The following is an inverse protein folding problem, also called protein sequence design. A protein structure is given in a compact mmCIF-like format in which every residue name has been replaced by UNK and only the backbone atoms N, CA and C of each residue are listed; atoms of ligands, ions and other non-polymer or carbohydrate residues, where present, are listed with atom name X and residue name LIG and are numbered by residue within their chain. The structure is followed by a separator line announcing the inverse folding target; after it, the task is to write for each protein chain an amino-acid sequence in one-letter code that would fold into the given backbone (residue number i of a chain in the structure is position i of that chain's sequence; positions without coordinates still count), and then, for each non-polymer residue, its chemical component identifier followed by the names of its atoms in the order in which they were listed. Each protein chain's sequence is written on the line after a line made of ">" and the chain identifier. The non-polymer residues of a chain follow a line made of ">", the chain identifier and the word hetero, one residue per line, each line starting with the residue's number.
data_IF_572249573886
#
_entry.id   IF_572249573886
#
_cell.length_a   1.000
_cell.length_b   1.000
_cell.length_c   1.000
_cell.angle_alpha   90.00
_cell.angle_beta   90.00
_cell.angle_gamma   90.00
#
_symmetry.space_group_name_H-M   'P 1'
#
loop_
_entity.id
_entity.type
_entity.pdbx_description
1 polymer ?
#
# COMPACT_ATOMS: atom_id res chain seq x y z
N UNK A 1 -4.10 -22.39 -6.55
CA UNK A 1 -4.40 -21.28 -6.80
C UNK A 1 -3.33 -20.35 -6.92
N UNK A 2 -3.10 -18.85 -7.49
CA UNK A 2 -2.54 -18.34 -7.57
C UNK A 2 -2.32 -17.03 -6.65
N UNK A 3 -1.50 -16.56 -5.95
CA UNK A 3 -1.01 -15.66 -5.24
C UNK A 3 -2.17 -14.49 -4.80
N UNK A 4 -2.48 -14.47 -6.39
CA UNK A 4 -3.39 -12.99 -6.06
C UNK A 4 -4.86 -13.70 -6.26
N UNK A 5 -5.22 -14.51 -6.34
CA UNK A 5 -6.57 -15.52 -6.15
C UNK A 5 -6.52 -15.52 -4.80
N UNK A 6 -5.57 -16.33 -3.91
CA UNK A 6 -5.14 -16.60 -2.54
C UNK A 6 -5.56 -14.90 -1.58
N UNK A 7 -5.44 -13.45 -2.53
CA UNK A 7 -5.35 -12.63 -1.92
C UNK A 7 -7.05 -12.33 -1.86
N UNK A 8 -7.16 -12.47 -2.94
CA UNK A 8 -8.58 -12.24 -3.28
C UNK A 8 -9.68 -12.85 -2.32
N UNK A 9 -9.83 -14.29 -2.21
CA UNK A 9 -10.50 -15.08 -1.23
C UNK A 9 -9.64 -14.68 0.00
N UNK A 10 -8.73 -14.27 0.47
CA UNK A 10 -8.87 -13.41 2.07
C UNK A 10 -8.96 -12.28 1.94
N UNK A 11 -9.32 -11.37 0.88
CA UNK A 11 -9.99 -9.74 1.03
C UNK A 11 -11.72 -10.32 0.98
N UNK A 12 -11.84 -11.34 0.83
CA UNK A 12 -13.45 -11.42 0.27
C UNK A 12 -14.10 -12.23 1.94
N UNK A 13 -13.02 -12.88 2.38
CA UNK A 13 -13.52 -13.65 4.16
C UNK A 13 -13.14 -12.53 4.87
N UNK A 14 -12.39 -11.61 4.89
CA UNK A 14 -12.06 -10.42 6.02
C UNK A 14 -13.89 -9.44 5.49
N UNK A 15 -14.13 -9.04 4.21
CA UNK A 15 -15.36 -8.30 4.16
C UNK A 15 -16.37 -9.22 4.44
N UNK A 16 -16.76 -10.34 4.58
CA UNK A 16 -17.65 -10.95 5.02
C UNK A 16 -17.89 -10.58 6.59
N UNK A 17 -17.11 -10.41 7.69
CA UNK A 17 -16.98 -9.83 8.35
C UNK A 17 -17.16 -8.44 8.88
N UNK A 18 -17.49 -8.30 7.89
CA UNK A 18 -17.85 -6.57 7.89
C UNK A 18 -16.97 -5.29 8.20
N UNK A 19 -15.98 -5.40 8.36
CA UNK A 19 -14.91 -4.59 9.55
C UNK A 19 -15.06 -3.55 8.79
N UNK A 20 -15.07 -1.95 10.17
CA UNK A 20 -14.76 -0.80 10.05
C UNK A 20 -13.57 -0.42 9.07
N UNK A 21 -12.59 -1.46 9.36
CA UNK A 21 -11.13 -1.40 8.81
C UNK A 21 -10.40 -2.62 8.64
N UNK A 22 -10.06 -2.45 7.47
CA UNK A 22 -9.17 -3.69 7.29
C UNK A 22 -7.45 -2.89 6.94
N UNK A 23 -6.90 -4.12 7.76
CA UNK A 23 -5.24 -3.99 7.50
C UNK A 23 -4.47 -5.23 6.82
N UNK A 24 -4.22 -4.76 5.66
CA UNK A 24 -2.91 -5.53 4.36
C UNK A 24 -1.63 -4.97 4.87
N UNK A 25 -1.03 -6.72 5.08
CA UNK A 25 0.19 -6.41 5.58
C UNK A 25 1.23 -6.91 4.46
N UNK A 26 1.88 -6.50 3.69
CA UNK A 26 2.89 -6.97 2.58
C UNK A 26 1.35 -7.03 1.56
N UNK A 27 0.78 -6.97 0.96
CA UNK A 27 -0.40 -7.86 0.39
C UNK A 27 -0.05 -7.93 -1.19
N UNK A 28 1.43 -7.53 -1.73
CA UNK A 28 1.86 -7.83 -2.75
C UNK A 28 3.45 -8.41 -2.81
N UNK A 29 3.38 -9.05 -1.52
CA UNK A 29 4.67 -9.63 -1.62
C UNK A 29 4.97 -11.49 -1.98
N UNK A 30 5.98 -11.52 -2.94
CA UNK A 30 5.79 -12.75 -3.75
C UNK A 30 5.00 -12.85 -4.94
N UNK A 31 4.20 -11.46 -5.47
CA UNK A 31 3.13 -11.99 -6.35
C UNK A 31 4.07 -11.50 -7.93
N UNK A 32 3.52 -11.65 -8.80
CA UNK A 32 3.89 -11.42 -9.89
C UNK A 32 3.56 -10.06 -10.74
N UNK A 33 3.39 -9.50 -11.41
CA UNK A 33 3.23 -8.11 -11.92
C UNK A 33 1.50 -8.24 -11.99
N UNK A 34 1.20 -8.97 -13.20
CA UNK A 34 -0.29 -9.69 -13.35
C UNK A 34 -1.01 -9.52 -12.16
N UNK A 35 -0.39 -10.45 -10.74
CA UNK A 35 -1.20 -10.75 -9.75
C UNK A 35 -1.67 -9.37 -8.64
N UNK A 36 -0.41 -8.49 -8.80
CA UNK A 36 -0.04 -7.53 -8.12
C UNK A 36 -1.18 -6.39 -8.53
N UNK A 37 -1.53 -6.64 -9.88
CA UNK A 37 -2.26 -5.53 -10.68
C UNK A 37 -3.66 -5.91 -10.05
N UNK A 38 -4.29 -7.12 -10.01
CA UNK A 38 -5.35 -7.53 -9.70
C UNK A 38 -5.77 -7.44 -8.27
N UNK A 39 -4.79 -7.27 -7.22
CA UNK A 39 -4.96 -6.82 -5.61
C UNK A 39 -5.09 -5.67 -5.97
N UNK A 40 -4.38 -4.81 -6.67
CA UNK A 40 -4.36 -3.01 -6.62
C UNK A 40 -5.93 -2.86 -7.27
N UNK A 41 -6.19 -3.67 -7.73
CA UNK A 41 -7.71 -2.96 -8.27
C UNK A 41 -9.07 -3.79 -7.20
N UNK A 42 -8.66 -4.66 -7.01
CA UNK A 42 -10.06 -4.70 -5.30
C UNK A 42 -9.49 -3.76 -4.46
N UNK A 43 -8.33 -3.22 -4.02
CA UNK A 43 -8.06 -2.60 -2.95
C UNK A 43 -8.34 -0.90 -3.36
N UNK A 44 -8.43 -0.52 -4.94
CA UNK A 44 -9.16 0.38 -5.06
C UNK A 44 -10.83 0.40 -4.87
N UNK A 45 -11.08 -0.80 -5.51
CA UNK A 45 -12.81 -0.85 -5.36
C UNK A 45 -13.39 -0.04 -4.43
N UNK A 46 -12.71 -1.16 -3.30
CA UNK A 46 -13.14 -1.49 -1.62
C UNK A 46 -12.69 0.27 -1.24
N UNK A 47 -11.70 0.91 -1.56
CA UNK A 47 -11.42 2.60 -1.37
C UNK A 47 -12.65 3.25 -1.63
N UNK A 48 -12.89 3.14 -2.99
CA UNK A 48 -14.22 4.01 -3.45
C UNK A 48 -15.36 3.53 -2.86
N UNK A 49 -15.01 2.52 -2.29
CA UNK A 49 -17.01 2.28 -1.36
C UNK A 49 -16.84 2.75 -0.15
N UNK A 50 -15.35 3.17 0.06
CA UNK A 50 -15.49 4.39 1.38
C UNK A 50 -14.63 3.52 2.55
N UNK A 51 -14.30 2.43 2.08
CA UNK A 51 -13.67 1.25 3.62
C UNK A 51 -12.58 2.00 3.62
N UNK A 52 -12.21 1.91 4.87
CA UNK A 52 -10.85 2.35 5.67
C UNK A 52 -10.07 1.25 5.52
N UNK A 53 -8.53 1.58 5.15
CA UNK A 53 -7.62 0.74 5.00
C UNK A 53 -6.18 1.24 5.54
N UNK A 54 -5.40 0.64 6.16
CA UNK A 54 -4.36 0.15 6.69
C UNK A 54 -3.42 -0.54 5.61
N UNK A 55 -2.93 -0.29 4.77
CA UNK A 55 -1.66 -0.73 4.21
C UNK A 55 0.15 -0.71 4.38
N UNK A 56 0.15 -1.82 5.15
CA UNK A 56 2.57 -2.27 5.51
C UNK A 56 2.50 -2.54 3.95
N UNK A 57 3.47 -1.86 3.89
CA UNK A 57 4.39 -2.33 2.13
C UNK A 57 5.70 -1.11 2.16
N UNK A 58 6.47 -2.35 1.84
CA UNK A 58 7.64 -1.27 1.14
C UNK A 58 7.95 -1.20 -0.18
N UNK A 59 6.44 -1.53 -1.37
CA UNK A 59 6.57 -1.46 -2.76
C UNK A 59 6.18 -0.23 -2.81
N UNK A 60 6.62 0.60 -3.21
CA UNK A 60 6.39 1.83 -3.10
C UNK A 60 5.45 2.17 -4.26
N UNK A 61 6.26 1.59 -5.75
CA UNK A 61 4.95 1.91 -6.83
C UNK A 61 3.44 1.39 -6.07
N UNK A 62 3.39 0.54 -5.42
CA UNK A 62 2.27 -0.39 -4.96
C UNK A 62 1.35 1.16 -3.85
N UNK A 63 2.08 1.34 -2.96
CA UNK A 63 2.03 2.63 -2.28
C UNK A 63 1.45 4.00 -2.59
N UNK A 64 1.90 4.52 -3.65
CA UNK A 64 1.78 5.67 -4.32
C UNK A 64 0.70 5.58 -5.21
N UNK A 65 -0.38 4.49 -5.78
CA UNK A 65 -1.13 3.81 -6.81
C UNK A 65 -2.36 3.91 -5.30
N UNK A 66 -1.99 2.89 -4.50
CA UNK A 66 -2.98 2.99 -3.60
C UNK A 66 -3.68 3.70 -2.49
N UNK A 67 -2.38 4.55 -1.74
CA UNK A 67 -2.61 5.37 -0.82
C UNK A 67 -3.42 6.74 -0.48
N UNK A 68 -3.68 7.27 0.27
CA UNK A 68 -4.19 8.47 0.17
C UNK A 68 -3.62 9.32 0.94
N UNK A 69 -3.21 8.68 2.25
CA UNK A 69 -2.21 9.48 3.05
C UNK A 69 -0.97 8.50 3.12
N UNK A 70 0.02 8.93 3.53
CA UNK A 70 1.41 7.78 3.31
C UNK A 70 1.68 8.39 4.99
N UNK A 71 2.59 7.55 5.40
CA UNK A 71 3.73 7.40 6.68
C UNK A 71 4.58 6.69 6.84
N UNK A 72 5.68 7.43 7.01
CA UNK A 72 7.04 6.77 6.33
C UNK A 72 7.94 6.41 7.70
N UNK A 73 8.07 5.03 8.21
CA UNK A 73 8.77 4.94 9.46
C UNK A 73 10.07 4.45 8.82
N UNK A 74 10.92 4.87 9.87
CA UNK A 74 12.50 4.23 9.69
C UNK A 74 12.72 3.84 11.33
N UNK A 75 13.45 2.91 11.53
CA UNK A 75 14.16 2.32 12.78
C UNK A 75 13.20 2.48 14.14
N UNK A 76 11.56 2.70 13.39
CA UNK A 76 10.50 2.74 14.64
C UNK A 76 10.17 3.58 15.24
N UNK A 77 10.55 4.86 14.14
CA UNK A 77 9.96 6.17 14.10
C UNK A 77 9.09 6.79 13.25
N UNK A 78 8.28 7.56 13.37
CA UNK A 78 7.50 7.94 12.30
C UNK A 78 8.55 9.39 11.76
N UNK A 79 9.04 9.01 10.54
CA UNK A 79 9.92 10.21 9.86
C UNK A 79 9.29 11.46 9.29
N UNK A 80 8.03 10.64 8.26
CA UNK A 80 7.31 11.98 8.00
C UNK A 80 5.70 11.20 7.34
N UNK A 81 4.93 12.21 7.48
CA UNK A 81 4.11 11.76 6.90
C UNK A 81 2.93 12.96 6.10
N UNK A 82 2.17 12.76 5.21
CA UNK A 82 1.77 13.45 4.22
C UNK A 82 0.61 12.85 3.46
N UNK A 83 0.01 13.42 2.47
CA UNK A 83 -0.48 12.87 1.19
C UNK A 83 0.40 12.29 0.60
N UNK A 84 -0.51 11.42 0.03
CA UNK A 84 0.49 10.36 -0.87
C UNK A 84 0.94 11.05 -2.06
N UNK A 85 0.16 12.27 -2.57
CA UNK A 85 0.58 13.28 -3.73
C UNK A 85 2.00 13.89 -2.99
N UNK A 86 1.91 14.68 -2.10
CA UNK A 86 2.95 15.20 -1.64
C UNK A 86 4.10 14.80 -0.93
N UNK A 87 4.04 13.42 -0.09
CA UNK A 87 4.77 12.81 -0.01
C UNK A 87 6.01 12.15 -1.25
N UNK A 88 5.28 11.82 -2.56
CA UNK A 88 6.47 11.09 -3.38
C UNK A 88 6.65 12.42 -4.34
N UNK A 89 5.95 13.18 -4.46
CA UNK A 89 6.59 14.13 -5.42
C UNK A 89 7.61 15.32 -4.25
N UNK A 90 7.44 15.33 -3.38
CA UNK A 90 8.11 16.67 -2.81
C UNK A 90 8.38 16.00 -1.01
N UNK A 91 8.85 15.16 -0.97
CA UNK A 91 9.18 14.56 0.16
C UNK A 91 10.54 15.58 1.54
N UNK A 92 9.54 15.43 2.57
CA UNK A 92 10.53 16.85 3.31
C UNK A 92 12.01 16.08 4.06
N UNK A 93 11.58 15.11 4.69
CA UNK A 93 13.17 14.36 5.57
C UNK A 93 14.39 14.17 4.27
N UNK A 94 14.72 14.12 4.82
CA UNK A 94 16.33 14.01 4.47
C UNK A 94 16.17 12.15 4.34
N UNK A 95 15.66 11.37 4.99
CA UNK A 95 15.84 9.62 4.65
C UNK A 95 14.56 9.73 3.75
N UNK A 96 13.51 10.21 4.24
CA UNK A 96 12.38 10.19 3.01
C UNK A 96 13.22 10.26 1.39
N UNK A 97 13.62 11.35 1.50
CA UNK A 97 14.36 11.64 0.27
C UNK A 97 15.43 10.34 -0.71
N UNK A 98 16.09 9.91 0.34
CA UNK A 98 16.98 9.23 -0.14
C UNK A 98 16.45 7.78 -0.30
N UNK A 99 15.53 7.49 0.76
CA UNK A 99 14.86 5.98 0.42
C UNK A 99 14.01 5.96 -1.09
N UNK A 100 13.64 7.03 -1.16
CA UNK A 100 12.87 7.48 -2.71
C UNK A 100 13.49 7.22 -3.70
N UNK A 101 15.00 8.18 -3.29
CA UNK A 101 15.79 8.19 -5.04
C UNK A 101 16.25 6.73 -5.21
N UNK A 102 16.61 5.83 -4.31
CA UNK A 102 16.62 4.85 -4.64
C UNK A 102 16.11 4.00 -4.91
N UNK A 103 14.46 3.78 -4.77
CA UNK A 103 14.03 3.23 -5.26
C UNK A 103 13.52 2.99 -6.30
N UNK A 104 12.98 4.83 -7.41
CA UNK A 104 12.52 5.53 -8.20
C UNK A 104 13.46 5.68 -8.95
N UNK A 105 14.69 6.02 -8.78
CA UNK A 105 15.51 6.89 -9.69
C UNK A 105 17.11 6.14 -9.96
N UNK A 106 17.38 4.81 -9.56
CA UNK A 106 18.62 3.84 -9.75
C UNK A 106 18.06 2.81 -10.37
#
# INVERSE_FOLDING_TARGET
>A
MSGGQKQRVTIARALCMNPDIMLFDEPTSALDPEMIKEVLEVMKDLGKQGMTMVVVTHEMGFARKVGTRVVFLDQGEIVEENTSEKFFENPQSERAKDFLSKVFYE
#
